data_IF_469168824303
#
_entry.id   IF_469168824303
#
_cell.length_a   1.000
_cell.length_b   1.000
_cell.length_c   1.000
_cell.angle_alpha   90.00
_cell.angle_beta   90.00
_cell.angle_gamma   90.00
#
_symmetry.space_group_name_H-M   'P 1'
#
loop_
_entity.id
_entity.type
_entity.pdbx_description
1 polymer ?
#
# COMPACT_ATOMS: atom_id res chain seq x y z
N UNK A 1 -16.90 -2.65 -6.67
CA UNK A 1 -16.71 -3.19 -4.98
C UNK A 1 -17.41 -2.34 -4.23
N UNK A 2 -17.43 -0.57 -4.53
CA UNK A 2 -18.01 0.08 -3.19
C UNK A 2 -19.45 0.62 -3.30
N UNK A 3 -19.79 -0.06 -4.35
CA UNK A 3 -21.83 0.41 -4.16
C UNK A 3 -21.85 -0.91 -3.68
N UNK A 4 -21.65 -1.75 -3.34
CA UNK A 4 -22.10 -3.50 -2.74
C UNK A 4 -22.19 -2.72 -1.57
N UNK A 5 -21.66 -1.93 -0.70
CA UNK A 5 -21.65 -1.81 0.13
C UNK A 5 -22.97 -0.82 1.44
N UNK A 6 -23.30 -1.95 1.79
CA UNK A 6 -24.48 -1.60 2.86
C UNK A 6 -24.34 0.00 3.57
N UNK A 7 -23.66 0.39 3.43
CA UNK A 7 -23.22 2.05 4.38
C UNK A 7 -22.50 2.80 3.45
N UNK A 8 -22.63 4.04 3.62
CA UNK A 8 -21.68 5.02 2.74
C UNK A 8 -20.21 4.83 3.27
N UNK A 9 -19.21 4.87 2.52
CA UNK A 9 -17.87 4.31 2.41
C UNK A 9 -16.79 5.59 2.02
N UNK A 10 -16.50 5.41 2.87
CA UNK A 10 -14.95 6.14 3.13
C UNK A 10 -13.73 5.68 2.10
N UNK A 11 -13.22 6.12 1.41
CA UNK A 11 -11.41 5.61 0.65
C UNK A 11 -10.52 6.21 1.03
N UNK A 12 -9.74 5.62 1.44
CA UNK A 12 -8.08 6.28 1.33
C UNK A 12 -7.24 5.72 0.98
N UNK A 13 -6.45 6.65 0.10
CA UNK A 13 -5.53 5.90 -0.80
C UNK A 13 -4.33 6.31 0.33
N UNK A 14 -3.85 4.79 0.44
CA UNK A 14 -2.55 4.90 1.96
C UNK A 14 -1.18 5.17 0.93
N UNK A 15 -0.88 6.12 0.08
CA UNK A 15 0.18 5.77 -0.72
C UNK A 15 0.43 5.15 -1.97
N UNK A 16 1.78 5.83 -2.79
CA UNK A 16 2.15 4.98 -3.86
C UNK A 16 1.43 5.27 -5.05
N UNK A 17 0.30 5.66 -5.28
CA UNK A 17 -1.00 6.09 -6.30
C UNK A 17 0.02 6.19 -7.42
N UNK A 18 1.13 7.20 -7.15
CA UNK A 18 1.62 7.23 -8.64
C UNK A 18 2.69 6.38 -8.65
N UNK A 19 2.96 5.98 -9.78
CA UNK A 19 3.85 4.84 -9.65
C UNK A 19 4.69 5.00 -11.66
N UNK A 20 3.52 4.49 -12.53
CA UNK A 20 3.59 3.74 -13.47
C UNK A 20 3.12 4.45 -14.70
N UNK A 21 2.56 5.97 -14.22
CA UNK A 21 1.19 7.21 -14.91
C UNK A 21 2.74 8.04 -14.89
N UNK A 22 3.80 7.49 -16.57
CA UNK A 22 4.48 8.48 -16.70
C UNK A 22 3.95 9.99 -18.00
N UNK A 23 2.94 9.45 -18.34
CA UNK A 23 2.07 10.23 -18.98
C UNK A 23 1.64 11.22 -18.39
N UNK A 24 1.59 12.83 -18.90
CA UNK A 24 0.94 13.75 -18.42
C UNK A 24 -0.66 13.85 -17.68
N UNK A 25 -1.00 13.43 -18.96
CA UNK A 25 -2.34 13.24 -18.97
C UNK A 25 -2.98 11.75 -17.95
N UNK A 26 -2.65 11.16 -18.08
CA UNK A 26 -2.55 9.47 -17.02
C UNK A 26 -2.40 10.45 -15.69
N UNK A 27 -1.01 10.95 -15.27
CA UNK A 27 -0.74 11.54 -14.20
C UNK A 27 -1.77 12.30 -13.41
N UNK A 28 -2.30 13.68 -14.58
CA UNK A 28 -3.07 14.41 -13.66
C UNK A 28 -4.16 13.97 -13.98
N UNK A 29 -4.74 12.33 -14.55
CA UNK A 29 -6.31 11.94 -14.36
C UNK A 29 -5.78 10.90 -12.93
N UNK A 30 -5.10 10.17 -12.59
CA UNK A 30 -4.57 9.44 -11.39
C UNK A 30 -5.05 10.68 -10.13
N UNK A 31 -4.59 12.18 -10.18
CA UNK A 31 -4.32 13.02 -8.86
C UNK A 31 -4.98 13.78 -8.74
N UNK A 32 -6.28 14.26 -10.16
CA UNK A 32 -6.99 14.33 -9.32
C UNK A 32 -8.61 13.30 -9.45
N UNK A 33 -8.08 12.43 -9.58
CA UNK A 33 -9.04 11.02 -8.53
C UNK A 33 -8.78 10.98 -7.40
N UNK A 34 -7.70 11.13 -6.91
CA UNK A 34 -6.92 10.78 -5.68
C UNK A 34 -7.62 12.00 -4.27
N UNK A 35 -7.67 13.43 -5.61
CA UNK A 35 -7.74 14.40 -4.67
C UNK A 35 -9.70 14.73 -4.26
N UNK A 36 -10.35 13.18 -4.55
CA UNK A 36 -11.57 13.54 -4.52
C UNK A 36 -12.45 12.69 -3.30
N UNK A 37 -11.02 12.02 -2.85
CA UNK A 37 -10.66 10.63 -1.48
C UNK A 37 -10.01 11.51 -0.35
N UNK A 38 -9.77 10.45 0.30
CA UNK A 38 -9.06 10.98 1.57
C UNK A 38 -7.52 10.22 0.88
N UNK A 39 -6.65 10.76 1.29
CA UNK A 39 -5.08 10.14 0.92
C UNK A 39 -3.88 10.55 1.83
N UNK A 40 -3.05 9.79 1.85
CA UNK A 40 -1.48 10.06 2.96
C UNK A 40 -0.71 9.64 1.37
N UNK A 41 0.79 10.57 1.50
CA UNK A 41 1.74 10.13 1.06
C UNK A 41 1.84 8.42 1.13
N UNK A 42 2.65 8.23 0.24
CA UNK A 42 3.50 7.05 -0.02
C UNK A 42 5.17 7.56 -0.18
N UNK A 43 6.56 6.72 -0.13
CA UNK A 43 7.78 6.95 -0.39
C UNK A 43 7.85 7.89 -1.50
N UNK A 44 6.98 7.39 -2.49
CA UNK A 44 7.01 7.76 -3.93
C UNK A 44 7.12 9.20 -4.57
N UNK A 45 5.66 9.52 -3.84
CA UNK A 45 4.69 11.14 -3.40
C UNK A 45 6.30 11.98 -3.05
N UNK A 46 6.32 11.36 -1.46
CA UNK A 46 7.59 12.15 -1.00
C UNK A 46 8.35 12.24 -1.69
N UNK A 47 9.10 11.82 -2.35
CA UNK A 47 10.36 12.24 -3.04
C UNK A 47 9.97 12.55 -4.70
N UNK A 48 9.38 12.50 -4.92
CA UNK A 48 8.53 13.72 -5.89
C UNK A 48 8.12 15.34 -5.25
N UNK A 49 8.35 15.65 -4.28
CA UNK A 49 8.46 16.64 -3.56
C UNK A 49 9.68 16.83 -3.02
N UNK A 50 11.14 15.98 -3.00
CA UNK A 50 12.27 16.67 -2.56
C UNK A 50 12.81 17.04 -3.11
N UNK A 51 13.97 18.37 -3.38
CA UNK A 51 14.40 18.86 -4.42
C UNK A 51 16.18 18.37 -4.30
N UNK A 52 16.30 17.40 -3.62
CA UNK A 52 17.31 16.56 -3.27
C UNK A 52 17.17 14.92 -3.88
N UNK A 53 17.91 14.52 -4.89
CA UNK A 53 18.06 13.40 -5.43
C UNK A 53 18.56 12.30 -5.27
N UNK A 54 19.01 12.14 -3.98
CA UNK A 54 20.19 11.31 -2.91
C UNK A 54 19.26 10.08 -2.52
N UNK A 55 18.12 10.45 -2.26
CA UNK A 55 17.27 9.59 -1.77
C UNK A 55 16.42 8.62 -2.89
N UNK A 56 16.99 8.83 -4.39
CA UNK A 56 16.08 8.12 -5.60
C UNK A 56 14.92 7.50 -5.45
N UNK A 57 14.56 6.45 -5.57
CA UNK A 57 12.80 6.34 -5.47
C UNK A 57 12.13 6.56 -3.94
N UNK A 58 12.91 6.82 -2.96
CA UNK A 58 12.90 6.75 -1.12
C UNK A 58 12.40 5.44 -0.98
N UNK A 59 12.30 4.22 -1.67
CA UNK A 59 11.89 2.91 -1.24
C UNK A 59 12.56 2.21 -0.11
N UNK A 60 13.82 2.55 0.42
CA UNK A 60 14.62 1.85 1.78
C UNK A 60 14.34 0.98 1.47
N UNK A 61 14.90 0.24 0.34
CA UNK A 61 14.83 -1.43 -0.12
C UNK A 61 15.83 -2.00 1.00
N UNK A 62 15.26 -3.23 1.48
CA UNK A 62 16.30 -4.19 2.68
C UNK A 62 17.54 -4.55 1.65
N UNK A 63 18.50 -4.83 2.52
CA UNK A 63 19.65 -4.90 2.18
C UNK A 63 20.02 -6.13 0.89
N UNK A 64 19.12 -7.38 0.97
CA UNK A 64 18.83 -8.24 0.04
C UNK A 64 18.36 -8.20 -1.09
N UNK A 65 17.79 -6.94 -1.59
CA UNK A 65 17.52 -6.25 -3.17
C UNK A 65 18.87 -5.94 -3.58
N UNK A 66 18.70 -6.38 -5.05
CA UNK A 66 20.10 -6.66 -5.34
C UNK A 66 20.37 -4.78 -6.18
N UNK A 67 21.25 -4.64 -6.50
CA UNK A 67 20.86 -2.84 -6.89
C UNK A 67 21.03 -2.71 -8.13
N UNK A 68 20.51 -4.04 -9.04
CA UNK A 68 19.85 -3.68 -10.37
C UNK A 68 18.56 -3.25 -9.93
N UNK A 69 17.45 -3.91 -9.38
CA UNK A 69 16.50 -3.74 -8.93
C UNK A 69 16.27 -1.96 -8.23
N UNK A 70 17.05 -1.65 -7.56
CA UNK A 70 17.30 -0.67 -6.63
C UNK A 70 17.53 0.72 -8.41
N UNK A 71 18.57 0.20 -8.86
CA UNK A 71 18.88 0.97 -10.42
C UNK A 71 17.57 1.77 -11.26
N UNK A 72 17.06 0.00 -11.27
CA UNK A 72 15.77 0.35 -12.45
C UNK A 72 14.47 1.45 -11.39
N UNK A 73 14.17 1.25 -10.13
CA UNK A 73 13.24 2.02 -9.36
C UNK A 73 13.57 3.22 -9.45
N UNK A 74 14.93 3.80 -9.32
CA UNK A 74 15.52 5.20 -9.90
C UNK A 74 15.69 5.56 -10.74
N UNK A 75 15.40 4.75 -11.74
CA UNK A 75 14.96 5.35 -13.44
C UNK A 75 13.53 5.31 -13.44
N UNK A 76 12.76 4.45 -13.02
CA UNK A 76 11.12 4.63 -13.12
C UNK A 76 10.83 6.38 -12.34
N UNK A 77 11.00 6.53 -10.99
CA UNK A 77 10.81 7.52 -10.43
C UNK A 77 11.36 8.97 -11.11
N UNK A 78 12.88 9.09 -11.17
CA UNK A 78 12.69 9.98 -12.47
C UNK A 78 12.15 10.82 -13.45
N UNK A 79 11.64 9.54 -14.37
CA UNK A 79 10.82 9.98 -15.16
C UNK A 79 9.73 10.06 -14.47
N UNK A 80 8.89 9.84 -13.74
CA UNK A 80 8.09 10.08 -12.50
C UNK A 80 7.99 11.79 -12.49
N UNK A 81 9.15 11.76 -11.83
CA UNK A 81 9.47 12.97 -11.19
C UNK A 81 9.52 14.15 -12.34
N UNK A 82 9.99 13.72 -13.45
CA UNK A 82 10.15 14.85 -14.29
C UNK A 82 8.58 15.37 -15.04
N UNK A 83 7.73 14.22 -14.84
CA UNK A 83 5.97 14.09 -15.39
C UNK A 83 5.52 15.32 -14.38
N UNK A 84 5.36 14.44 -12.71
CA UNK A 84 4.79 15.68 -11.69
C UNK A 84 5.32 16.74 -12.07
N UNK A 85 6.47 17.16 -12.37
CA UNK A 85 7.29 18.78 -12.23
C UNK A 85 6.35 19.91 -13.13
N UNK A 86 5.57 19.47 -14.48
CA UNK A 86 5.28 19.57 -14.86
C UNK A 86 3.22 19.76 -15.17
N UNK A 87 3.18 19.18 -13.89
CA UNK A 87 1.71 19.35 -13.08
C UNK A 87 1.62 20.46 -12.16
N UNK A 88 1.59 21.61 -11.67
CA UNK A 88 2.13 22.48 -10.81
C UNK A 88 0.19 22.34 -9.59
N UNK A 89 -0.27 21.52 -10.30
CA UNK A 89 -1.99 21.19 -9.35
C UNK A 89 -1.29 20.49 -8.88
N UNK A 90 -1.01 18.97 -9.15
CA UNK A 90 -0.86 17.80 -8.53
C UNK A 90 0.11 17.86 -7.66
N UNK A 91 1.68 19.23 -8.02
CA UNK A 91 2.72 19.15 -6.64
C UNK A 91 2.01 19.56 -5.86
N UNK A 92 0.97 20.71 -6.04
CA UNK A 92 0.12 21.82 -4.58
C UNK A 92 -0.33 20.55 -4.12
N UNK A 93 -1.22 19.87 -4.22
CA UNK A 93 -2.27 18.50 -3.65
C UNK A 93 -1.44 17.75 -2.91
N UNK A 94 -0.25 17.02 -3.90
CA UNK A 94 0.88 16.17 -3.15
C UNK A 94 1.69 16.79 -1.84
N UNK A 95 1.79 17.68 -1.85
CA UNK A 95 2.27 18.83 -0.78
C UNK A 95 1.37 19.04 0.48
N UNK A 96 0.26 19.03 0.45
CA UNK A 96 -0.97 18.96 1.37
C UNK A 96 -0.99 17.79 1.94
N UNK A 97 -0.53 16.47 1.09
CA UNK A 97 -1.64 15.09 1.69
C UNK A 97 0.04 15.28 3.33
N UNK A 98 -1.20 14.65 4.54
CA UNK A 98 -0.58 14.01 5.14
C UNK A 98 0.21 12.69 5.42
N UNK A 99 1.75 12.38 6.24
CA UNK A 99 2.51 10.92 6.10
C UNK A 99 1.39 10.07 6.50
N UNK A 100 0.07 10.40 7.55
CA UNK A 100 -0.48 9.28 8.13
C UNK A 100 -1.90 10.08 8.46
N UNK A 101 -2.65 9.13 8.81
CA UNK A 101 -4.26 9.33 8.91
C UNK A 101 -4.29 8.37 10.44
N UNK A 102 -5.51 8.96 10.74
CA UNK A 102 -6.41 8.22 11.96
C UNK A 102 -7.87 8.51 11.75
N UNK A 103 -8.27 6.91 11.69
CA UNK A 103 -9.84 6.80 11.54
C UNK A 103 -10.28 5.89 12.68
N UNK A 104 -11.85 6.18 13.30
CA UNK A 104 -11.95 5.52 14.15
C UNK A 104 -13.36 4.73 14.14
N UNK A 105 -13.96 3.81 13.82
CA UNK A 105 -14.78 2.56 13.30
C UNK A 105 -15.25 2.54 14.84
N UNK A 106 -16.84 2.46 14.85
CA UNK A 106 -17.21 1.96 16.41
C UNK A 106 -16.05 2.31 17.52
N UNK A 107 -15.46 1.35 18.23
CA UNK A 107 -14.40 1.85 19.16
C UNK A 107 -13.33 1.29 18.97
N UNK A 108 -12.83 1.29 17.82
CA UNK A 108 -11.39 0.93 17.15
C UNK A 108 -10.68 2.12 16.78
N UNK A 109 -9.68 2.40 17.37
CA UNK A 109 -8.72 3.52 16.00
C UNK A 109 -7.51 3.07 15.86
N UNK A 110 -8.32 3.18 14.77
CA UNK A 110 -6.99 2.73 13.17
C UNK A 110 -5.82 4.01 12.90
N UNK A 111 -4.80 3.23 12.56
CA UNK A 111 -3.79 4.09 12.13
C UNK A 111 -3.08 3.85 11.15
N UNK A 112 -3.45 4.19 10.04
CA UNK A 112 -3.63 4.19 8.27
C UNK A 112 -1.83 5.27 7.85
N UNK A 113 -0.88 4.17 7.97
CA UNK A 113 0.47 4.50 6.94
C UNK A 113 0.69 4.14 6.01
N UNK A 114 1.92 3.98 5.40
CA UNK A 114 2.23 3.39 4.11
C UNK A 114 3.11 2.56 4.03
N UNK A 115 4.57 2.90 4.77
CA UNK A 115 5.56 1.80 5.14
C UNK A 115 4.72 0.96 6.66
N UNK A 116 5.53 2.04 7.11
CA UNK A 116 5.46 1.29 9.11
C UNK A 116 5.38 2.27 9.91
N UNK A 117 5.21 1.95 11.34
CA UNK A 117 4.67 3.18 12.37
C UNK A 117 5.76 4.29 12.82
N UNK A 118 7.26 4.14 12.28
CA UNK A 118 8.21 4.99 12.28
C UNK A 118 8.51 5.55 11.14
N UNK A 119 8.69 4.74 10.14
CA UNK A 119 8.72 5.63 8.85
C UNK A 119 8.04 5.09 7.47
N UNK A 120 7.97 6.41 6.66
CA UNK A 120 7.27 6.30 5.21
C UNK A 120 7.64 5.34 4.83
N UNK A 121 8.94 4.43 4.30
CA UNK A 121 9.44 3.50 3.64
C UNK A 121 9.71 2.79 4.71
N UNK A 122 9.03 2.45 5.20
CA UNK A 122 9.56 1.33 6.28
C UNK A 122 9.01 -0.14 6.43
N UNK A 123 9.88 -0.86 6.58
CA UNK A 123 9.64 -2.27 5.71
C UNK A 123 9.17 -2.97 7.00
N UNK A 124 8.90 -2.55 8.45
CA UNK A 124 8.83 -3.46 9.25
C UNK A 124 7.33 -4.60 9.87
N UNK A 125 6.37 -3.58 9.11
CA UNK A 125 4.96 -4.38 8.51
C UNK A 125 5.41 -5.27 7.04
N UNK A 126 6.18 -5.61 6.66
CA UNK A 126 6.32 -6.52 5.50
C UNK A 126 6.32 -8.08 5.83
N UNK A 127 5.67 -9.14 5.31
CA UNK A 127 5.91 -9.98 5.30
C UNK A 127 7.15 -11.06 6.43
N UNK A 128 8.21 -10.04 5.70
CA UNK A 128 9.53 -10.66 6.51
C UNK A 128 10.42 -10.12 7.81
N UNK A 129 9.96 -9.43 7.86
CA UNK A 129 9.88 -8.71 9.70
C UNK A 129 8.97 -8.65 10.53
N UNK A 130 7.37 -8.71 10.36
CA UNK A 130 6.34 -8.48 10.68
C UNK A 130 6.30 -9.51 11.94
N UNK A 131 6.57 -11.00 11.79
CA UNK A 131 6.99 -11.48 12.48
C UNK A 131 8.18 -12.26 13.00
N UNK A 132 9.18 -11.23 13.07
CA UNK A 132 10.45 -11.67 14.07
C UNK A 132 10.37 -10.97 15.40
N UNK A 133 10.96 -12.05 16.48
CA UNK A 133 10.69 -12.06 18.06
C UNK A 133 11.44 -10.83 18.50
N UNK A 134 12.41 -10.28 17.84
CA UNK A 134 13.38 -9.36 18.13
C UNK A 134 12.72 -8.13 17.81
N UNK A 135 11.82 -7.66 17.03
CA UNK A 135 10.87 -6.62 16.56
C UNK A 135 9.87 -6.38 17.73
N UNK A 136 9.59 -7.35 18.94
CA UNK A 136 8.24 -7.40 19.78
C UNK A 136 8.29 -6.57 20.61
N UNK A 137 8.93 -5.33 21.41
CA UNK A 137 9.25 -4.43 21.86
C UNK A 137 9.01 -3.19 21.50
N UNK A 138 9.69 -3.07 19.92
CA UNK A 138 8.76 -2.25 19.02
C UNK A 138 7.61 -2.33 18.75
N UNK A 139 7.06 -3.21 18.57
CA UNK A 139 5.69 -3.34 18.18
C UNK A 139 5.02 -3.06 19.25
N UNK A 140 5.07 -3.22 20.40
CA UNK A 140 4.30 -3.07 21.64
C UNK A 140 4.30 -1.59 21.53
N UNK A 141 5.46 -0.80 21.14
CA UNK A 141 5.45 0.53 22.14
C UNK A 141 4.89 1.49 20.23
N UNK A 142 4.85 0.82 19.19
CA UNK A 142 4.26 1.17 17.87
C UNK A 142 2.72 1.26 18.14
N UNK A 143 1.79 0.44 18.66
CA UNK A 143 0.61 0.53 18.86
C UNK A 143 0.44 1.38 19.94
N UNK A 144 1.13 1.07 21.20
CA UNK A 144 1.05 2.18 22.72
C UNK A 144 1.06 3.96 21.89
N UNK A 145 2.17 3.90 21.02
CA UNK A 145 2.35 5.55 21.09
C UNK A 145 1.33 6.10 19.75
N UNK A 146 1.35 5.42 18.81
CA UNK A 146 -0.13 5.41 17.86
C UNK A 146 -1.31 5.51 18.77
N UNK A 147 -1.17 4.87 19.82
CA UNK A 147 -2.82 4.93 20.70
C UNK A 147 -3.44 4.13 19.90
N UNK A 148 -3.40 2.90 18.72
CA UNK A 148 -4.62 2.33 18.10
C UNK A 148 -4.39 1.09 18.15
N UNK A 149 -5.40 0.58 17.73
CA UNK A 149 -6.00 -1.00 17.40
C UNK A 149 -5.47 -2.03 16.47
N UNK A 150 -5.37 -0.97 15.25
CA UNK A 150 -5.02 -1.56 13.96
C UNK A 150 -4.40 -0.37 13.42
N UNK A 151 -2.99 -1.03 12.78
CA UNK A 151 -2.71 -0.43 11.40
C UNK A 151 -2.97 -0.76 10.21
N UNK A 152 -3.20 -0.13 9.56
CA UNK A 152 -3.54 -0.57 7.70
C UNK A 152 -2.32 0.45 7.19
N UNK A 153 -1.75 -0.46 5.99
CA UNK A 153 -0.46 -0.50 5.56
C UNK A 153 -0.03 -1.47 4.03
N UNK A 154 0.91 -0.49 3.24
CA UNK A 154 0.48 -0.82 1.74
C UNK A 154 2.24 -1.30 1.52
N UNK A 155 3.20 -0.32 1.39
CA UNK A 155 4.61 -0.23 0.46
C UNK A 155 5.11 -1.18 0.40
N UNK A 156 5.22 -2.27 1.55
CA UNK A 156 6.32 -3.72 0.69
C UNK A 156 5.57 -4.43 -0.24
N UNK A 157 4.47 -4.16 -0.85
CA UNK A 157 4.05 -4.54 -2.12
C UNK A 157 3.70 -6.27 -2.17
N UNK A 158 3.73 -6.71 -1.08
CA UNK A 158 3.26 -7.99 -0.94
C UNK A 158 2.23 -8.12 0.51
N UNK A 159 0.69 -8.62 0.26
CA UNK A 159 -0.32 -7.91 1.27
C UNK A 159 0.18 -9.32 2.59
N UNK A 160 -0.73 -9.12 3.53
CA UNK A 160 -0.25 -9.59 4.84
C UNK A 160 -1.18 -9.53 5.79
N UNK A 161 -1.98 -10.20 6.65
CA UNK A 161 -2.80 -9.75 7.77
C UNK A 161 -1.90 -10.57 9.17
N UNK A 162 -1.54 -9.97 10.05
CA UNK A 162 -1.21 -10.05 11.43
C UNK A 162 -1.93 -10.01 12.50
N UNK A 163 -1.55 -10.25 13.69
CA UNK A 163 -2.76 -9.85 15.03
C UNK A 163 -2.22 -10.73 15.99
N UNK A 164 -1.98 -9.93 17.10
CA UNK A 164 -1.15 -10.01 17.82
C UNK A 164 -1.94 -10.08 19.18
N UNK A 165 -2.13 -10.87 19.94
CA UNK A 165 -3.17 -10.84 21.26
C UNK A 165 -2.25 -11.13 22.56
N UNK A 166 -2.69 -9.70 23.08
CA UNK A 166 -1.99 -8.99 24.40
C UNK A 166 -3.11 -9.35 25.44
N UNK A 167 -3.19 -10.12 26.06
CA UNK A 167 -3.74 -10.47 27.42
C UNK A 167 -5.54 -10.41 26.80
N UNK A 168 -6.44 -9.65 27.30
CA UNK A 168 -7.85 -9.00 26.37
C UNK A 168 -7.96 -8.66 25.22
N UNK A 169 -6.72 -8.12 24.63
CA UNK A 169 -7.04 -7.13 23.64
C UNK A 169 -6.05 -7.71 22.42
N UNK A 170 -6.93 -7.86 21.32
CA UNK A 170 -6.31 -8.32 19.74
C UNK A 170 -6.04 -6.74 19.38
N UNK A 171 -4.57 -6.49 19.06
CA UNK A 171 -3.96 -6.17 17.94
C UNK A 171 -3.72 -6.26 16.66
N UNK A 172 -3.93 -5.40 15.48
CA UNK A 172 -3.73 -5.77 14.34
C UNK A 172 -3.03 -5.05 13.12
N UNK A 173 -2.34 -5.82 12.56
CA UNK A 173 -1.60 -5.02 11.06
C UNK A 173 -2.24 -5.42 10.03
N UNK A 174 -2.81 -4.87 9.18
CA UNK A 174 -2.81 -5.23 7.56
C UNK A 174 -2.28 -4.79 6.43
N UNK A 175 -1.83 -5.26 6.11
CA UNK A 175 -0.98 -4.57 4.83
C UNK A 175 -1.64 -5.26 3.45
N UNK A 176 -1.77 -4.04 2.88
CA UNK A 176 -2.90 -4.52 1.64
C UNK A 176 -2.32 -5.22 0.50
N UNK A 177 -1.04 -4.71 0.14
CA UNK A 177 0.10 -5.00 -0.87
C UNK A 177 -0.51 -3.96 -1.95
N UNK A 178 -0.71 -4.31 -3.13
CA UNK A 178 -0.95 -3.46 -4.22
C UNK A 178 -1.85 -3.49 -4.60
N UNK A 179 -2.86 -2.25 -4.59
CA UNK A 179 -4.20 -2.01 -5.25
C UNK A 179 -4.15 -2.15 -6.82
N UNK A 180 -2.98 -1.73 -7.40
CA UNK A 180 -2.89 -1.66 -9.26
C UNK A 180 -1.99 -2.77 -9.97
N UNK A 181 -1.53 -3.48 -8.85
CA UNK A 181 -1.00 -4.83 -9.70
C UNK A 181 -1.48 -6.26 -8.86
N UNK A 182 -1.31 -7.20 -8.81
CA UNK A 182 -1.60 -8.16 -8.68
C UNK A 182 -0.65 -8.73 -6.99
N UNK A 183 -1.00 -9.71 -6.32
CA UNK A 183 -0.71 -9.87 -5.44
C UNK A 183 -0.45 -11.42 -4.49
N UNK A 184 -1.17 -11.88 -5.67
CA UNK A 184 -0.77 -13.46 -5.64
C UNK A 184 -0.57 -14.25 -6.59
N UNK A 185 0.08 -15.56 -6.80
CA UNK A 185 0.38 -16.31 -7.93
C UNK A 185 -1.03 -16.47 -8.95
N UNK A 186 -0.95 -16.36 -9.89
CA UNK A 186 -1.93 -16.99 -11.18
C UNK A 186 -3.22 -15.87 -10.99
N UNK A 187 -3.08 -14.91 -10.02
CA UNK A 187 -4.65 -13.61 -10.22
C UNK A 187 -3.72 -12.56 -11.09
N UNK A 188 -5.29 -11.69 -10.94
CA UNK A 188 -4.93 -10.30 -11.85
C UNK A 188 -5.68 -9.15 -11.02
N UNK A 189 -6.01 -9.49 -9.75
CA UNK A 189 -6.78 -8.74 -9.66
C UNK A 189 -5.90 -8.23 -8.30
N UNK A 190 -6.08 -6.38 -7.82
CA UNK A 190 -5.52 -5.83 -6.89
C UNK A 190 -5.79 -6.44 -5.50
N UNK A 191 -5.58 -5.80 -4.08
CA UNK A 191 -6.26 -6.13 -3.01
C UNK A 191 -6.64 -4.92 -2.48
N UNK A 192 -7.23 -4.95 -1.46
CA UNK A 192 -7.46 -3.33 -0.42
C UNK A 192 -8.14 -4.12 0.56
N UNK A 193 -7.77 -3.28 1.82
CA UNK A 193 -8.56 -3.53 2.95
C UNK A 193 -9.52 -2.89 3.24
N UNK A 194 -10.53 -3.88 3.73
CA UNK A 194 -11.66 -3.14 4.14
C UNK A 194 -12.37 -3.40 5.91
N UNK A 195 -12.43 -2.13 6.08
CA UNK A 195 -12.74 -1.97 7.87
C UNK A 195 -14.23 -1.71 7.84
N UNK A 196 -14.86 -2.65 8.57
CA UNK A 196 -16.89 -1.87 9.09
C UNK A 196 -16.85 -2.98 9.56
N UNK A 197 -17.88 -2.66 10.40
CA UNK A 197 -18.62 -3.20 11.54
C UNK A 197 -19.69 -4.05 10.96
N UNK A 198 -20.24 -4.53 9.90
CA UNK A 198 -20.80 -5.42 9.10
C UNK A 198 -19.81 -6.64 8.28
N UNK A 199 -20.45 -7.47 7.88
CA UNK A 199 -20.03 -8.65 7.17
C UNK A 199 -19.87 -8.00 5.72
N UNK A 200 -18.44 -8.39 4.91
CA UNK A 200 -18.26 -7.69 3.45
C UNK A 200 -19.24 -8.69 2.82
N UNK A 201 -19.99 -8.17 1.52
CA UNK A 201 -20.74 -8.51 0.29
C UNK A 201 -20.17 -9.70 -0.36
N UNK A 202 -18.76 -9.21 -0.12
CA UNK A 202 -17.68 -9.73 -1.54
C UNK A 202 -17.00 -10.73 -0.65
N UNK A 203 -16.57 -12.06 -0.98
CA UNK A 203 -15.94 -13.08 -0.72
C UNK A 203 -14.62 -12.48 0.02
N UNK A 204 -14.16 -12.19 1.03
CA UNK A 204 -12.80 -12.13 1.26
C UNK A 204 -11.50 -12.99 0.91
N UNK A 205 -10.58 -12.19 0.65
CA UNK A 205 -9.26 -13.44 -0.05
C UNK A 205 -8.54 -14.12 2.14
N UNK A 206 -8.76 -13.19 2.72
CA UNK A 206 -8.42 -13.49 4.17
C UNK A 206 -9.13 -12.61 4.86
N UNK A 207 -9.19 -12.62 6.27
CA UNK A 207 -10.25 -11.73 7.02
C UNK A 207 -9.73 -12.00 8.28
N UNK A 208 -10.24 -10.73 9.47
CA UNK A 208 -9.97 -11.04 10.98
C UNK A 208 -10.91 -10.40 11.30
N UNK A 209 -11.13 -10.31 13.06
CA UNK A 209 -12.08 -9.42 13.54
C UNK A 209 -11.86 -8.92 14.56
N UNK A 210 -11.52 -7.53 15.20
CA UNK A 210 -11.45 -6.89 16.81
C UNK A 210 -12.60 -6.84 17.16
N UNK A 211 -13.06 -7.04 17.74
CA UNK A 211 -14.28 -6.66 18.68
C UNK A 211 -15.57 -7.18 17.15
N UNK A 212 -16.10 -5.71 17.25
CA UNK A 212 -16.96 -6.10 16.28
C UNK A 212 -16.15 -5.16 14.76
N UNK A 213 -15.34 -4.79 14.44
CA UNK A 213 -14.70 -4.67 13.37
C UNK A 213 -14.28 -5.77 12.56
N UNK A 214 -14.99 -5.64 11.17
CA UNK A 214 -14.36 -7.08 10.57
C UNK A 214 -13.23 -5.94 10.08
N UNK A 215 -12.08 -6.72 9.50
CA UNK A 215 -10.85 -6.38 8.74
C UNK A 215 -10.39 -7.50 7.90
N UNK A 216 -11.32 -7.15 6.43
CA UNK A 216 -10.58 -8.58 5.47
C UNK A 216 -9.98 -7.44 4.47
N UNK A 217 -9.42 -8.48 3.43
CA UNK A 217 -8.75 -7.93 2.56
C UNK A 217 -9.58 -8.71 1.10
N UNK A 218 -10.15 -7.77 0.42
CA UNK A 218 -10.80 -8.25 -0.69
C UNK A 218 -9.98 -7.56 -1.74
N UNK A 219 -10.35 -8.52 -2.97
CA UNK A 219 -10.19 -8.44 -4.23
C UNK A 219 -10.66 -7.00 -4.70
N UNK A 220 -9.73 -6.79 -5.61
CA UNK A 220 -9.79 -5.52 -6.29
C UNK A 220 -9.88 -5.39 -7.80
N UNK A 221 -10.95 -5.83 -9.03
CA UNK A 221 -11.22 -6.48 -9.84
C UNK A 221 -11.05 -4.97 -10.89
N UNK A 222 -10.08 -5.21 -11.62
CA UNK A 222 -10.36 -3.70 -12.52
C UNK A 222 -9.93 -4.69 -14.32
N UNK A 223 -10.43 -4.14 -15.32
CA UNK A 223 -9.79 -4.53 -16.22
C UNK A 223 -8.74 -4.73 -17.00
N UNK A 224 -8.08 -5.86 -16.60
CA UNK A 224 -6.63 -5.98 -16.86
C UNK A 224 -5.83 -6.21 -17.98
N UNK A 225 -6.83 -6.64 -19.05
CA UNK A 225 -6.05 -6.59 -20.46
C UNK A 225 -6.11 -5.01 -21.13
N UNK A 226 -6.80 -4.35 -20.46
CA UNK A 226 -6.58 -3.05 -20.79
C UNK A 226 -5.40 -1.92 -19.96
N UNK A 227 -5.18 -2.40 -18.21
CA UNK A 227 -4.34 -2.16 -17.62
C UNK A 227 -2.41 -2.96 -18.05
N UNK A 228 -2.36 -3.44 -18.94
CA UNK A 228 -0.93 -4.70 -19.43
C UNK A 228 -0.84 -3.44 -20.31
N UNK A 229 -2.07 -3.47 -21.49
CA UNK A 229 -1.83 -2.40 -22.75
C UNK A 229 -1.46 -0.72 -22.51
N UNK A 230 -1.83 -0.15 -21.00
CA UNK A 230 -1.59 0.98 -21.00
C UNK A 230 -0.30 1.06 -20.63
N UNK A 231 0.30 0.01 -19.42
CA UNK A 231 1.14 -0.01 -18.79
C UNK A 231 2.62 -0.07 -20.10
N UNK A 232 2.20 -1.12 -21.14
CA UNK A 232 3.28 -1.29 -22.20
C UNK A 232 3.35 -0.14 -22.83
N UNK A 233 2.39 0.94 -22.93
CA UNK A 233 2.77 2.08 -23.78
C UNK A 233 3.07 3.07 -23.08
N UNK A 234 3.27 3.17 -21.98
CA UNK A 234 4.32 3.92 -21.05
C UNK A 234 5.09 3.32 -21.16
N UNK A 235 5.82 2.15 -20.52
CA UNK A 235 7.01 2.03 -20.45
C UNK A 235 6.99 0.16 -21.08
N UNK A 236 7.83 0.66 -22.47
CA UNK A 236 8.03 -0.28 -23.82
C UNK A 236 8.88 -1.73 -23.20
N UNK A 237 9.45 -2.75 -24.14
CA UNK A 237 10.08 -3.67 -23.72
C UNK A 237 11.43 -2.86 -23.80
N UNK A 238 12.43 -3.40 -22.68
CA UNK A 238 13.70 -3.33 -22.56
C UNK A 238 13.79 -1.82 -21.64
N UNK A 239 12.20 -1.10 -21.36
CA UNK A 239 12.45 -0.22 -20.10
C UNK A 239 12.50 -0.86 -18.66
N UNK A 240 12.74 -0.39 -17.27
CA UNK A 240 13.20 -0.29 -16.17
C UNK A 240 11.97 -1.11 -15.56
N UNK A 241 10.44 -0.22 -15.84
CA UNK A 241 9.75 -0.82 -15.54
C UNK A 241 9.09 -2.03 -15.84
N UNK A 242 9.24 -1.99 -17.23
CA UNK A 242 8.71 -3.51 -18.20
C UNK A 242 9.82 -4.43 -16.93
N UNK A 243 10.80 -4.37 -17.48
CA UNK A 243 11.80 -5.13 -16.78
C UNK A 243 11.69 -5.68 -15.66
N UNK A 244 10.97 -4.83 -14.24
CA UNK A 244 11.12 -4.82 -12.98
C UNK A 244 9.24 -5.23 -12.76
N UNK A 245 8.26 -5.18 -13.81
CA UNK A 245 6.96 -5.15 -13.03
C UNK A 245 5.99 -6.08 -14.02
N UNK A 246 6.37 -5.96 -15.70
CA UNK A 246 5.66 -6.48 -17.00
C UNK A 246 5.53 -8.34 -16.17
N UNK A 247 6.38 -8.89 -15.69
CA UNK A 247 5.85 -10.35 -15.46
C UNK A 247 4.82 -10.17 -14.34
N UNK A 248 5.72 -9.74 -13.57
CA UNK A 248 4.59 -9.51 -12.04
C UNK A 248 2.97 -9.01 -12.26
N UNK A 249 2.58 -7.88 -13.22
CA UNK A 249 1.60 -7.39 -13.96
C UNK A 249 0.89 -8.90 -14.06
N UNK A 250 1.34 -9.42 -15.56
CA UNK A 250 0.74 -10.29 -15.96
C UNK A 250 0.14 -11.55 -15.08
N UNK A 251 1.00 -12.04 -14.11
CA UNK A 251 1.47 -13.52 -13.32
C UNK A 251 1.21 -13.24 -12.30
N UNK A 252 0.94 -12.11 -11.44
CA UNK A 252 1.69 -12.35 -9.98
C UNK A 252 3.30 -12.33 -9.35
N UNK A 253 2.92 -12.04 -8.59
CA UNK A 253 4.53 -12.21 -7.53
C UNK A 253 4.19 -14.50 -7.08
N UNK A 254 5.38 -14.47 -6.55
CA UNK A 254 5.02 -15.65 -6.14
C UNK A 254 4.88 -15.85 -4.77
N UNK A 255 4.08 -15.76 -4.43
CA UNK A 255 2.84 -15.65 -2.95
C UNK A 255 1.48 -16.37 -3.12
N UNK A 256 1.43 -16.85 -2.07
CA UNK A 256 0.12 -17.77 -1.78
C UNK A 256 -1.00 -16.80 -0.86
N UNK A 257 -2.16 -16.32 -0.69
CA UNK A 257 -3.03 -16.38 0.39
C UNK A 257 -2.31 -16.66 1.86
N UNK A 258 -1.88 -15.98 2.95
CA UNK A 258 -1.46 -16.11 4.06
C UNK A 258 -2.02 -15.46 5.23
N UNK A 259 -3.03 -16.25 6.07
CA UNK A 259 -3.27 -15.42 7.51
C UNK A 259 -2.61 -16.11 8.81
N UNK A 260 -1.70 -15.30 9.57
CA UNK A 260 -1.22 -16.57 10.33
C UNK A 260 -1.54 -15.55 11.65
N UNK A 261 -1.69 -15.68 13.12
CA UNK A 261 -1.72 -15.55 14.49
C UNK A 261 -0.52 -15.55 15.34
N UNK A 262 -0.26 -14.80 16.64
CA UNK A 262 0.41 -15.27 17.47
C UNK A 262 -0.42 -15.19 18.56
N UNK A 263 0.01 -15.83 19.59
CA UNK A 263 -0.65 -15.37 21.42
C UNK A 263 0.89 -15.24 21.81
N UNK A 264 0.79 -14.28 23.26
CA UNK A 264 1.46 -14.21 23.78
C UNK A 264 1.37 -14.31 25.31
N UNK A 265 1.33 -15.30 26.04
CA UNK A 265 1.40 -15.74 26.95
C UNK A 265 2.25 -14.65 28.24
#
# INVERSE_FOLDING_TARGET
MLAAEPAPVRVCFNGDFHWFDVDGDDFGAVDRFVASHDAILGNVEAELLSVDDSAGCGCAYPADVDDATVARSNQIHARLKETAHRDAAAMTHLAGLPMHRRYRIADIDIGVVHGDADSLAGWRFGLAAIDDPGDEHWRREAFRRAAVRLFASSHTCLPLLRWFDRGAERQVVINNGAAGMPNFTGRREGLVSRLSCTPSSLPPMYGTHIGALHVDALPLGYDHDRWVRQFSASWPVDSAAHNSYYRRILEGPDHQPSHKGRRHE
#
